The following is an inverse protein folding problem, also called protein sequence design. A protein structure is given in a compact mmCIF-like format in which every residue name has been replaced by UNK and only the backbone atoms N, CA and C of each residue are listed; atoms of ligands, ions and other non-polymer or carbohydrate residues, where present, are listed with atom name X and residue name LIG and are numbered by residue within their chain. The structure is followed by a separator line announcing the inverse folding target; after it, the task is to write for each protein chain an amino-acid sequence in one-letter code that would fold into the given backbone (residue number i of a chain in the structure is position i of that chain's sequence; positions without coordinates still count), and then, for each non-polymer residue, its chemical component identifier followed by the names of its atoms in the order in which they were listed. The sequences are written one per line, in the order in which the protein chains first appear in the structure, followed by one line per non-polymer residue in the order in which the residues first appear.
data_IF_884565441569
#
_entry.id   IF_884565441569
#
_cell.length_a   1.000
_cell.length_b   1.000
_cell.length_c   1.000
_cell.angle_alpha   90.00
_cell.angle_beta   90.00
_cell.angle_gamma   90.00
#
_symmetry.space_group_name_H-M   'P 1'
#
loop_
_entity.id
_entity.type
_entity.pdbx_description
1 polymer ?
#
# COMPACT_ATOMS: atom_id res chain seq x y z
N UNK A 1 2.43 9.16 7.25
CA UNK A 1 1.76 8.25 6.62
C UNK A 1 3.16 8.18 5.16
N UNK A 2 3.01 6.49 5.49
CA UNK A 2 4.09 5.85 4.21
C UNK A 2 3.44 5.31 3.28
N UNK A 3 4.32 4.94 1.96
CA UNK A 3 3.63 3.86 1.11
C UNK A 3 4.04 2.63 2.10
N UNK A 4 3.76 1.13 1.73
CA UNK A 4 3.82 -0.22 2.31
C UNK A 4 5.03 -0.59 2.76
N UNK A 5 6.13 -0.58 3.87
CA UNK A 5 7.28 -1.25 4.14
C UNK A 5 7.77 -2.48 3.25
N UNK A 6 6.59 -2.97 2.80
CA UNK A 6 7.15 -4.30 2.14
C UNK A 6 7.32 -4.43 1.03
N UNK A 7 7.41 -2.71 -0.03
CA UNK A 7 7.59 -1.86 -1.27
C UNK A 7 8.56 -1.23 -1.27
N UNK A 8 9.01 -0.77 -0.37
CA UNK A 8 9.83 0.52 -0.21
C UNK A 8 10.25 0.95 1.43
N UNK A 9 11.96 1.10 1.78
CA UNK A 9 12.50 1.39 2.75
C UNK A 9 11.88 2.94 3.19
N UNK A 10 11.29 3.44 2.10
CA UNK A 10 11.03 4.61 3.01
C UNK A 10 10.11 4.61 4.55
N UNK A 11 9.21 3.70 4.99
CA UNK A 11 8.95 3.48 6.18
C UNK A 11 9.77 4.17 7.11
N UNK A 12 10.96 2.98 6.97
CA UNK A 12 11.82 2.37 8.43
C UNK A 12 12.73 3.86 8.30
N UNK A 13 13.42 4.74 6.97
CA UNK A 13 13.70 5.76 7.11
C UNK A 13 12.93 6.65 7.97
N UNK A 14 12.14 6.45 7.78
CA UNK A 14 11.12 8.19 8.57
C UNK A 14 10.77 7.85 9.89
N UNK A 15 10.62 6.48 9.74
CA UNK A 15 10.46 6.00 11.53
C UNK A 15 11.89 5.99 12.23
N UNK A 16 12.91 5.56 11.75
CA UNK A 16 14.71 5.85 12.57
C UNK A 16 14.53 7.41 12.92
N UNK A 17 13.83 8.53 11.84
CA UNK A 17 13.80 9.93 11.94
C UNK A 17 13.31 10.42 13.24
N UNK A 18 11.69 9.73 12.99
CA UNK A 18 10.98 9.93 13.77
C UNK A 18 11.69 9.89 15.07
N UNK A 19 12.00 8.57 15.58
CA UNK A 19 12.44 7.82 16.70
C UNK A 19 14.01 8.79 17.33
N UNK A 20 14.21 10.09 16.78
CA UNK A 20 15.62 10.36 17.06
C UNK A 20 14.89 11.73 17.34
N UNK A 21 13.80 12.23 17.22
CA UNK A 21 13.22 13.14 17.88
C UNK A 21 12.13 13.49 19.09
N UNK A 22 13.22 14.36 19.99
CA UNK A 22 12.96 14.17 21.29
C UNK A 22 12.09 15.33 21.81
N UNK A 23 11.49 15.83 20.89
CA UNK A 23 10.84 17.22 21.06
C UNK A 23 9.51 17.20 20.32
N UNK A 24 9.30 15.99 19.93
CA UNK A 24 7.69 15.89 18.30
C UNK A 24 7.81 14.77 18.93
N UNK A 25 6.54 15.01 19.04
CA UNK A 25 5.52 13.47 19.28
C UNK A 25 5.45 13.21 18.05
N UNK A 26 5.97 11.89 17.34
CA UNK A 26 5.57 11.48 16.04
C UNK A 26 5.01 10.44 16.08
N UNK A 27 3.94 10.17 14.76
CA UNK A 27 3.59 8.39 15.32
C UNK A 27 3.87 8.64 12.79
N UNK A 28 4.56 7.46 12.42
CA UNK A 28 4.68 6.98 11.23
C UNK A 28 3.73 6.01 10.71
N UNK A 29 2.61 6.53 10.30
CA UNK A 29 1.91 5.10 10.09
C UNK A 29 2.48 4.09 8.53
N UNK A 30 2.51 2.85 8.64
CA UNK A 30 2.65 1.97 7.64
C UNK A 30 1.38 1.36 7.10
N UNK A 31 1.10 1.87 5.68
CA UNK A 31 -0.22 1.77 5.08
C UNK A 31 -0.55 0.58 4.47
N UNK A 32 0.79 -0.19 4.56
CA UNK A 32 0.49 -1.52 3.61
C UNK A 32 0.02 -1.71 2.46
N UNK A 33 -0.16 -0.14 1.22
CA UNK A 33 -0.75 0.06 0.36
C UNK A 33 -0.03 1.33 -0.46
N UNK A 34 -0.32 1.08 -1.44
CA UNK A 34 0.64 2.14 -2.57
C UNK A 34 -0.42 3.00 -3.02
N UNK A 35 -0.43 4.23 -3.55
CA UNK A 35 -0.63 5.16 -4.98
C UNK A 35 -2.04 5.71 -3.68
N UNK A 36 -3.41 5.63 -4.23
CA UNK A 36 -4.45 6.16 -3.41
C UNK A 36 -5.05 5.43 -2.36
N UNK A 37 -4.37 4.06 -1.94
CA UNK A 37 -4.97 3.84 -1.26
C UNK A 37 -3.71 3.95 0.13
N UNK A 38 -2.72 4.51 0.20
CA UNK A 38 -1.70 5.23 0.95
C UNK A 38 -2.06 6.68 1.17
N UNK A 39 -2.77 7.26 0.37
CA UNK A 39 -2.63 8.78 0.09
C UNK A 39 -4.17 8.67 0.61
N UNK A 40 -5.30 7.51 0.87
CA UNK A 40 -6.54 8.05 1.63
C UNK A 40 -6.19 8.07 3.19
N UNK A 41 -5.48 7.14 3.66
CA UNK A 41 -5.08 7.33 4.96
C UNK A 41 -4.52 8.55 5.51
N UNK A 42 -3.71 9.19 4.23
CA UNK A 42 -2.96 10.63 4.94
C UNK A 42 -4.41 11.67 4.89
N UNK A 43 -5.35 11.41 3.64
CA UNK A 43 -6.57 12.47 3.51
C UNK A 43 -7.41 11.98 5.09
N UNK A 44 -7.75 10.95 5.66
CA UNK A 44 -8.27 11.26 6.59
C UNK A 44 -7.56 11.24 7.98
N UNK A 45 -6.45 11.11 7.83
CA UNK A 45 -5.75 11.56 9.11
C UNK A 45 -6.16 13.16 9.22
N UNK A 46 -6.20 13.86 8.61
CA UNK A 46 -5.83 15.31 8.18
C UNK A 46 -7.28 15.84 8.43
N UNK A 47 -8.22 14.93 7.96
CA UNK A 47 -10.02 15.14 8.21
C UNK A 47 -10.06 15.08 10.00
N UNK A 48 -9.95 14.04 10.37
CA UNK A 48 -9.87 13.60 11.76
C UNK A 48 -9.15 14.01 12.69
N UNK A 49 -8.10 15.29 11.92
CA UNK A 49 -7.48 16.47 13.06
C UNK A 49 -8.28 17.50 13.04
N UNK A 50 -8.82 17.95 11.48
CA UNK A 50 -10.17 19.13 11.67
C UNK A 50 -11.19 18.53 12.54
N UNK A 51 -11.42 17.62 12.55
CA UNK A 51 -12.61 17.30 13.19
C UNK A 51 -12.35 17.27 15.24
N UNK A 52 -10.82 17.65 15.52
CA UNK A 52 -10.19 17.54 16.52
C UNK A 52 -9.99 16.41 17.54
N UNK A 53 -10.53 15.32 16.71
CA UNK A 53 -9.77 14.00 17.14
C UNK A 53 -8.54 13.42 17.94
N UNK A 54 -8.57 13.54 19.23
CA UNK A 54 -7.31 12.98 20.33
C UNK A 54 -6.32 12.54 19.34
N UNK A 55 -5.12 12.70 20.10
CA UNK A 55 -3.84 11.58 19.10
C UNK A 55 -3.51 10.28 19.10
N UNK A 56 -4.21 9.93 20.49
CA UNK A 56 -4.08 8.30 20.72
C UNK A 56 -5.05 7.83 20.25
N UNK A 57 -6.85 8.89 19.90
CA UNK A 57 -7.88 8.02 19.15
C UNK A 57 -7.15 7.66 17.43
N UNK A 58 -6.89 9.47 17.15
CA UNK A 58 -6.28 9.11 15.63
C UNK A 58 -5.12 8.19 15.52
N UNK A 59 -4.43 7.63 16.27
CA UNK A 59 -3.78 6.53 16.21
C UNK A 59 -4.28 5.35 15.65
N UNK A 60 -4.89 4.98 16.63
CA UNK A 60 -6.09 4.09 16.81
C UNK A 60 -7.28 3.64 15.52
N UNK A 61 -7.50 4.93 14.99
CA UNK A 61 -8.69 4.98 13.82
C UNK A 61 -7.34 4.39 12.70
N UNK A 62 -6.29 5.16 12.65
CA UNK A 62 -5.63 4.74 11.47
C UNK A 62 -5.01 3.59 11.48
N UNK A 63 -4.62 3.06 12.21
CA UNK A 63 -4.23 1.32 11.83
C UNK A 63 -5.60 0.79 11.90
N UNK A 64 -6.70 1.28 12.46
CA UNK A 64 -8.13 0.22 12.03
C UNK A 64 -8.50 0.00 10.52
N UNK A 65 -8.07 1.97 10.05
CA UNK A 65 -8.03 2.25 8.64
C UNK A 65 -7.62 1.27 7.46
N UNK A 66 -6.35 1.28 8.06
CA UNK A 66 -5.23 0.35 7.23
C UNK A 66 -5.51 -1.12 6.78
N UNK A 67 -5.98 -1.90 7.60
CA UNK A 67 -6.75 -3.19 7.82
C UNK A 67 -7.90 -3.48 7.29
N UNK A 68 -8.81 -2.55 7.27
CA UNK A 68 -10.18 -1.85 6.19
C UNK A 68 -9.48 -1.70 4.65
N UNK A 69 -8.23 -0.75 4.42
CA UNK A 69 -7.97 -0.16 3.39
C UNK A 69 -7.51 -1.39 2.36
N UNK A 70 -8.21 -1.64 0.67
CA UNK A 70 -7.44 -2.69 0.45
C UNK A 70 -7.42 -1.79 -1.54
N UNK A 71 -6.00 -1.33 -1.92
CA UNK A 71 -6.18 -1.13 -3.22
C UNK A 71 -6.00 -2.19 -4.52
N UNK A 72 -6.54 -2.22 -5.67
CA UNK A 72 -6.73 -3.14 -6.45
C UNK A 72 -6.49 -2.50 -7.92
N UNK A 73 -5.44 -2.94 -8.51
CA UNK A 73 -4.90 -2.60 -9.47
C UNK A 73 -4.37 -3.48 -10.62
N UNK A 74 -4.25 -3.14 -11.93
CA UNK A 74 -3.92 -3.82 -12.82
C UNK A 74 -2.83 -2.65 -13.58
N UNK A 75 -1.82 -3.59 -14.43
CA UNK A 75 -0.51 -3.20 -15.10
C UNK A 75 -0.15 -3.92 -16.77
N UNK A 76 -0.04 -3.14 -17.99
CA UNK A 76 -0.30 -3.28 -18.59
C UNK A 76 1.15 -4.37 -19.30
N UNK A 77 1.97 -4.54 -18.12
CA UNK A 77 2.93 -5.35 -18.30
C UNK A 77 3.63 -5.57 -16.84
N UNK A 78 4.31 -6.97 -16.80
CA UNK A 78 4.52 -6.63 -14.96
C UNK A 78 5.91 -6.92 -15.32
N UNK A 79 6.42 -6.10 -16.54
CA UNK A 79 8.22 -5.83 -16.93
C UNK A 79 8.62 -5.17 -16.10
N UNK A 80 8.12 -4.16 -15.60
CA UNK A 80 8.73 -2.96 -14.63
C UNK A 80 8.84 -3.50 -13.25
N UNK A 81 7.42 -4.11 -13.07
CA UNK A 81 7.79 -3.99 -11.39
C UNK A 81 8.93 -5.30 -11.36
N UNK A 82 9.18 -6.27 -12.47
CA UNK A 82 10.07 -7.33 -12.39
C UNK A 82 11.49 -6.81 -12.35
N UNK A 83 11.83 -5.74 -13.41
CA UNK A 83 13.03 -5.36 -13.28
C UNK A 83 13.35 -4.55 -12.25
N UNK A 84 11.96 -3.61 -10.99
CA UNK A 84 12.37 -2.88 -10.17
C UNK A 84 12.19 -4.15 -8.92
N UNK A 85 12.31 -5.31 -9.12
CA UNK A 85 12.26 -5.63 -7.66
C UNK A 85 10.83 -6.11 -6.74
N UNK A 86 10.18 -5.22 -7.50
CA UNK A 86 8.75 -4.93 -6.70
C UNK A 86 7.44 -6.18 -7.08
N UNK A 87 8.16 -7.55 -8.04
CA UNK A 87 7.23 -7.87 -8.54
C UNK A 87 6.14 -8.76 -7.64
N UNK A 88 7.28 -9.11 -6.18
CA UNK A 88 6.63 -9.93 -4.76
C UNK A 88 5.88 -11.09 -5.30
N UNK A 89 4.54 -11.52 -4.39
CA UNK A 89 3.73 -12.63 -5.02
C UNK A 89 3.11 -12.99 -5.97
N UNK A 90 3.48 -11.59 -7.16
CA UNK A 90 3.29 -11.55 -8.39
C UNK A 90 3.97 -12.54 -9.35
N UNK A 91 5.14 -12.89 -8.72
CA UNK A 91 5.83 -13.84 -9.62
C UNK A 91 5.60 -14.71 -10.22
N UNK A 92 4.71 -15.42 -9.32
CA UNK A 92 4.27 -17.14 -9.56
C UNK A 92 3.46 -17.02 -10.47
N UNK A 93 3.03 -16.04 -12.04
CA UNK A 93 2.31 -15.77 -12.99
C UNK A 93 3.11 -15.18 -13.66
N UNK A 94 4.22 -15.01 -13.81
CA UNK A 94 5.24 -14.13 -15.16
C UNK A 94 5.27 -15.73 -15.47
N UNK A 95 5.51 -15.68 -16.66
CA UNK A 95 5.43 -16.48 -17.65
C UNK A 95 4.38 -18.08 -18.05
N UNK A 96 3.16 -17.30 -17.17
CA UNK A 96 2.40 -18.27 -17.42
C UNK A 96 1.13 -17.74 -18.18
N UNK A 97 0.59 -18.72 -19.42
CA UNK A 97 -0.19 -18.03 -20.63
C UNK A 97 -0.62 -16.65 -21.07
N UNK A 98 -0.23 -16.39 -22.60
CA UNK A 98 -0.29 -14.96 -23.08
C UNK A 98 -2.05 -14.56 -22.72
N UNK A 99 -1.49 -13.44 -22.46
CA UNK A 99 -2.48 -12.53 -22.44
C UNK A 99 -3.62 -12.71 -21.20
N UNK A 100 -3.11 -12.73 -20.03
CA UNK A 100 -3.95 -12.77 -18.66
C UNK A 100 -3.55 -11.44 -17.94
N UNK A 101 -4.16 -10.83 -17.49
CA UNK A 101 -3.77 -9.32 -16.97
C UNK A 101 -4.04 -9.91 -15.05
N UNK A 102 -3.24 -9.94 -14.62
CA UNK A 102 -3.48 -10.06 -13.05
C UNK A 102 -4.33 -8.66 -12.90
N UNK A 103 -5.18 -9.16 -11.61
CA UNK A 103 -5.96 -7.83 -10.53
C UNK A 103 -4.68 -7.90 -9.13
N UNK A 104 -3.75 -6.93 -9.00
CA UNK A 104 -2.77 -7.14 -8.18
C UNK A 104 -3.81 -6.32 -7.03
N UNK A 105 -3.13 -6.41 -5.79
CA UNK A 105 -3.49 -6.03 -4.30
C UNK A 105 -1.92 -6.02 -3.72
N UNK A 106 -1.90 -5.69 -2.28
CA UNK A 106 -1.17 -5.91 -1.26
C UNK A 106 -1.82 -6.38 -0.42
N UNK A 107 -1.30 -7.62 0.12
CA UNK A 107 -1.14 -8.77 1.35
C UNK A 107 -1.26 -7.80 2.79
N UNK A 108 -1.34 -8.68 3.29
CA UNK A 108 -1.11 -8.33 4.96
C UNK A 108 0.20 -7.48 5.36
N UNK A 109 0.99 -7.93 4.74
CA UNK A 109 2.80 -7.65 4.82
C UNK A 109 2.96 -6.90 3.83
N UNK A 110 1.68 -6.03 3.05
CA UNK A 110 2.25 -5.15 1.63
C UNK A 110 3.04 -5.34 1.09
N UNK A 111 2.92 -6.70 0.74
CA UNK A 111 3.22 -6.99 -0.16
C UNK A 111 2.91 -7.48 -1.56
N UNK A 112 2.91 -7.33 -2.85
CA UNK A 112 2.06 -7.55 -4.13
C UNK A 112 2.06 -9.15 -4.20
N UNK A 113 0.41 -9.36 -4.38
CA UNK A 113 -0.57 -10.36 -4.75
C UNK A 113 -1.17 -10.22 -6.23
N UNK A 114 -1.69 -11.48 -6.61
CA UNK A 114 -2.42 -11.68 -7.59
C UNK A 114 -3.93 -12.07 -6.41
N UNK A 115 -4.98 -10.71 -7.08
CA UNK A 115 -6.31 -11.24 -6.63
C UNK A 115 -7.23 -11.91 -6.97
N UNK A 116 -6.52 -11.79 -8.49
CA UNK A 116 -7.55 -12.17 -9.71
C UNK A 116 -6.25 -12.64 -11.25
N UNK A 117 -7.41 -13.56 -12.21
CA UNK A 117 -6.57 -13.09 -13.46
C UNK A 117 -7.54 -13.13 -14.67
N UNK A 118 -7.39 -12.22 -15.11
CA UNK A 118 -8.23 -11.69 -16.27
C UNK A 118 -8.16 -11.74 -17.43
N UNK A 119 -8.64 -11.92 -18.88
CA UNK A 119 -8.76 -12.06 -20.12
C UNK A 119 -8.32 -10.53 -20.71
N UNK A 120 -7.14 -9.95 -21.10
CA UNK A 120 -7.65 -8.62 -21.18
C UNK A 120 -8.52 -7.61 -20.43
N UNK A 121 -7.61 -6.31 -20.96
CA UNK A 121 -8.32 -5.02 -19.72
C UNK A 121 -9.21 -4.99 -19.27
N UNK A 122 -10.25 -4.87 -20.25
CA UNK A 122 -11.63 -4.65 -20.21
C UNK A 122 -11.67 -5.68 -19.16
N UNK A 123 -11.87 -6.76 -18.82
CA UNK A 123 -12.42 -8.10 -18.25
C UNK A 123 -11.76 -7.49 -17.06
N UNK A 124 -10.38 -7.02 -16.95
CA UNK A 124 -9.98 -6.80 -15.31
C UNK A 124 -10.13 -5.87 -14.36
N UNK A 125 -11.26 -5.10 -15.17
CA UNK A 125 -11.77 -3.87 -14.55
C UNK A 125 -12.94 -3.92 -14.27
N UNK A 126 -13.81 -4.84 -15.35
CA UNK A 126 -15.02 -5.39 -14.71
C UNK A 126 -15.36 -6.08 -13.40
#
# INVERSE_FOLDING_TARGET
VTISSGLSGTYNVVRLIAEQQEELEAYVLDTKNIGIGAGFSAIQAAKWLEDGVEWNQLISNLNELVERTKVFFNVATLEYLQKGGRIGLVASIVGTALKLNPIISCNEEGIYYTVGKARGRKKSLD
#
